data_IF_655142330679
#
_entry.id   IF_655142330679
#
_cell.length_a   1.000
_cell.length_b   1.000
_cell.length_c   1.000
_cell.angle_alpha   90.00
_cell.angle_beta   90.00
_cell.angle_gamma   90.00
#
_symmetry.space_group_name_H-M   'P 1'
#
loop_
_entity.id
_entity.type
_entity.pdbx_description
1 polymer ?
#
# COMPACT_ATOMS: atom_id res chain seq x y z
N UNK A 1 4.00 -2.39 6.16
CA UNK A 1 2.64 -1.33 6.76
C UNK A 1 1.54 -1.89 5.94
N UNK A 2 0.15 -2.35 6.85
CA UNK A 2 -0.80 -2.82 5.99
C UNK A 2 -1.56 -1.93 5.62
N UNK A 3 -2.21 -2.13 4.41
CA UNK A 3 -2.85 -1.51 3.71
C UNK A 3 -4.02 -1.60 3.65
N UNK A 4 -5.22 -0.58 4.37
CA UNK A 4 -7.07 -0.62 4.07
C UNK A 4 -7.37 0.40 3.48
N UNK A 5 -8.09 0.22 2.96
CA UNK A 5 -9.27 1.21 2.12
C UNK A 5 -8.25 1.96 1.09
N UNK A 6 -7.28 1.18 0.91
CA UNK A 6 -6.53 2.28 -0.45
C UNK A 6 -5.47 3.64 0.65
N UNK A 7 -5.74 3.14 2.12
CA UNK A 7 -4.69 4.34 3.25
C UNK A 7 -3.48 2.85 3.68
N UNK A 8 -2.35 3.67 3.66
CA UNK A 8 -1.05 3.35 4.26
C UNK A 8 -1.08 3.81 5.73
N UNK A 9 -1.64 2.72 6.79
CA UNK A 9 -1.45 2.82 7.78
C UNK A 9 -0.40 3.23 8.64
N UNK A 10 0.62 3.24 8.29
CA UNK A 10 2.35 4.02 8.34
C UNK A 10 2.42 5.15 8.39
N UNK A 11 1.66 6.21 7.69
CA UNK A 11 2.19 7.63 7.17
C UNK A 11 0.22 8.17 7.21
N UNK A 12 -0.41 7.55 7.21
CA UNK A 12 -2.04 8.14 7.29
C UNK A 12 -2.61 8.59 5.66
N UNK A 13 -1.94 8.42 4.88
CA UNK A 13 -1.64 9.31 3.29
C UNK A 13 -2.56 7.75 2.50
N UNK A 14 -3.57 8.46 1.71
CA UNK A 14 -4.30 7.67 0.30
C UNK A 14 -3.16 7.51 -0.59
N UNK A 15 -3.12 5.69 -1.14
CA UNK A 15 -2.06 5.65 -1.73
C UNK A 15 -2.90 5.67 -3.39
N UNK A 16 -1.70 6.27 -4.20
CA UNK A 16 -2.31 6.08 -5.69
C UNK A 16 -3.30 5.09 -6.07
N UNK A 17 -4.28 5.30 -7.14
CA UNK A 17 -4.99 4.09 -7.26
C UNK A 17 -3.71 3.16 -8.27
N UNK A 18 -3.29 3.68 -8.86
CA UNK A 18 -2.45 2.69 -10.07
C UNK A 18 -1.82 1.91 -8.70
N UNK A 19 -0.96 2.71 -7.82
CA UNK A 19 -0.11 1.90 -6.91
C UNK A 19 -1.06 0.66 -5.93
N UNK A 20 -2.21 0.79 -5.65
CA UNK A 20 -3.18 0.37 -4.82
C UNK A 20 -3.60 -0.68 -5.60
N UNK A 21 -3.78 -1.00 -7.14
CA UNK A 21 -4.32 -1.82 -8.14
C UNK A 21 -2.94 -2.79 -8.47
N UNK A 22 -1.25 -2.43 -8.09
CA UNK A 22 -0.85 -3.06 -8.55
C UNK A 22 -0.20 -3.49 -7.15
N UNK A 23 -1.11 -3.01 -5.60
CA UNK A 23 -0.61 -3.91 -4.68
C UNK A 23 -1.68 -5.49 -4.73
N UNK A 24 -3.29 -5.60 -5.62
CA UNK A 24 -3.59 -6.02 -5.72
C UNK A 24 -3.23 -7.34 -6.65
N UNK A 25 -2.40 -7.04 -7.39
CA UNK A 25 -2.04 -8.46 -8.46
C UNK A 25 -0.78 -8.89 -8.26
N UNK A 26 -0.28 -8.79 -6.63
CA UNK A 26 0.63 -9.21 -6.38
C UNK A 26 2.02 -9.31 -6.86
N UNK A 27 2.56 -8.60 -8.00
CA UNK A 27 3.70 -9.04 -8.46
C UNK A 27 4.84 -8.45 -7.96
N UNK A 28 4.94 -7.65 -7.32
CA UNK A 28 6.07 -7.01 -6.72
C UNK A 28 6.31 -6.36 -5.06
N UNK A 29 7.20 -6.65 -4.27
CA UNK A 29 7.10 -5.23 -3.01
C UNK A 29 7.16 -3.95 -3.35
N UNK A 30 5.79 -3.15 -3.06
CA UNK A 30 5.58 -2.32 -3.23
C UNK A 30 6.17 -1.40 -1.98
N UNK A 31 6.48 -0.17 -1.76
CA UNK A 31 6.60 0.70 -0.74
C UNK A 31 5.66 1.70 -1.20
N UNK A 32 5.39 2.63 0.19
CA UNK A 32 4.66 3.96 -0.26
C UNK A 32 5.53 5.14 -0.20
N UNK A 33 4.83 5.75 -1.33
CA UNK A 33 5.87 6.93 -1.64
C UNK A 33 5.88 7.89 -0.91
N UNK A 34 4.94 8.05 -0.01
CA UNK A 34 5.57 9.36 1.21
C UNK A 34 6.07 8.35 2.10
N UNK A 35 6.14 7.75 2.86
CA UNK A 35 7.13 6.64 3.97
C UNK A 35 8.25 5.90 3.69
N UNK A 36 8.43 5.72 2.63
CA UNK A 36 9.20 4.58 1.96
C UNK A 36 8.76 3.26 2.80
N UNK A 37 8.28 3.27 3.54
CA UNK A 37 8.03 2.07 3.64
C UNK A 37 7.21 1.05 3.06
N UNK A 38 7.57 -0.62 3.02
CA UNK A 38 7.08 -1.52 2.39
C UNK A 38 5.60 -2.04 2.65
N UNK A 39 4.67 -1.60 1.78
CA UNK A 39 3.07 -1.65 1.90
C UNK A 39 2.90 -3.19 1.55
N UNK A 40 2.02 -3.63 2.63
CA UNK A 40 1.36 -4.79 1.75
C UNK A 40 -0.48 -5.04 2.50
N UNK A 41 -0.74 -5.51 1.33
CA UNK A 41 -2.40 -5.95 2.09
C UNK A 41 -2.47 -6.88 3.39
N UNK A 42 -3.06 -6.39 3.92
CA UNK A 42 -3.47 -7.67 4.92
C UNK A 42 -4.37 -8.34 4.92
N UNK A 43 -4.19 -9.64 4.41
CA UNK A 43 -5.92 -10.45 4.82
C UNK A 43 -6.15 -10.54 5.62
N UNK A 44 -6.86 -10.77 6.11
CA UNK A 44 -8.07 -10.50 7.33
C UNK A 44 -8.14 -11.88 7.96
#
# INVERSE_FOLDING_TARGET
VPVKDALCHGCNVNLPPQLYNELFLGDSLKFCPNCQRIIYLKES
#
